data_IF_305803382846
#
_entry.id   IF_305803382846
#
_cell.length_a   1.000
_cell.length_b   1.000
_cell.length_c   1.000
_cell.angle_alpha   90.00
_cell.angle_beta   90.00
_cell.angle_gamma   90.00
#
_symmetry.space_group_name_H-M   'P 1'
#
loop_
_entity.id
_entity.type
_entity.pdbx_description
1 polymer ?
#
# COMPACT_ATOMS: atom_id res chain seq x y z
N UNK A 1 2.09 55.95 70.29
CA UNK A 1 3.35 56.45 69.08
C UNK A 1 3.90 55.33 68.36
N UNK A 2 4.34 55.09 67.17
CA UNK A 2 4.06 55.31 66.36
C UNK A 2 3.68 54.18 65.22
N UNK A 3 3.10 54.09 63.91
CA UNK A 3 2.92 53.52 62.75
C UNK A 3 2.96 52.30 62.39
N UNK A 4 2.19 51.53 62.18
CA UNK A 4 2.21 50.68 60.85
C UNK A 4 2.91 50.73 60.10
N UNK A 5 3.71 49.67 59.49
CA UNK A 5 3.63 49.31 58.06
C UNK A 5 3.27 48.09 57.54
N UNK A 6 1.94 47.48 57.29
CA UNK A 6 1.57 46.30 56.44
C UNK A 6 2.04 46.13 55.32
N UNK A 7 2.79 45.17 55.15
CA UNK A 7 3.26 44.75 54.37
C UNK A 7 2.75 43.47 53.44
N UNK A 8 1.51 44.37 52.16
CA UNK A 8 0.60 43.61 51.69
C UNK A 8 1.61 42.28 50.72
N UNK A 9 1.86 41.35 51.18
CA UNK A 9 2.58 40.43 50.45
C UNK A 9 1.42 40.06 49.29
N UNK A 10 1.36 40.46 48.27
CA UNK A 10 1.09 40.33 46.88
C UNK A 10 1.37 39.23 46.57
N UNK A 11 0.84 37.87 46.67
CA UNK A 11 1.51 36.51 45.68
C UNK A 11 0.45 36.67 44.47
N UNK A 12 1.45 37.22 43.64
CA UNK A 12 1.03 37.26 42.58
C UNK A 12 0.44 35.76 41.82
N UNK A 13 -0.66 35.61 41.83
CA UNK A 13 -1.45 34.08 41.14
C UNK A 13 -1.31 34.86 39.60
N UNK A 14 -0.05 34.32 38.96
CA UNK A 14 -0.12 34.07 37.97
C UNK A 14 -0.88 32.76 36.97
N UNK A 15 -2.09 33.60 36.81
CA UNK A 15 -3.15 33.44 35.95
C UNK A 15 -2.78 33.00 34.69
N UNK A 16 -1.90 31.87 34.50
CA UNK A 16 -1.67 31.13 32.94
C UNK A 16 -2.97 31.26 32.33
N UNK A 17 -3.63 32.56 31.63
CA UNK A 17 -4.35 32.55 31.05
C UNK A 17 -3.92 31.61 29.75
N UNK A 18 -4.55 30.46 30.11
CA UNK A 18 -4.42 29.09 29.28
C UNK A 18 -6.13 29.59 28.14
N UNK A 19 -5.47 31.11 27.18
CA UNK A 19 -6.17 30.98 26.67
C UNK A 19 -6.65 29.23 25.32
N UNK A 20 -8.11 28.27 26.20
CA UNK A 20 -8.17 27.45 25.48
C UNK A 20 -8.44 27.84 23.73
N UNK A 21 -7.50 27.86 22.85
CA UNK A 21 -7.20 28.29 21.60
C UNK A 21 -8.59 26.70 20.72
N UNK A 22 -9.54 27.47 20.91
CA UNK A 22 -10.55 25.99 20.20
C UNK A 22 -10.06 26.19 19.01
N UNK A 23 -9.41 25.23 18.55
CA UNK A 23 -8.77 24.44 17.76
C UNK A 23 -10.22 24.31 16.75
N UNK A 24 -10.43 25.14 16.06
CA UNK A 24 -11.55 25.25 14.87
C UNK A 24 -11.37 23.90 14.68
N UNK A 25 -12.41 22.79 14.51
CA UNK A 25 -12.32 21.75 13.98
C UNK A 25 -12.89 22.29 12.30
N UNK A 26 -11.83 22.76 11.11
CA UNK A 26 -12.09 22.67 9.78
C UNK A 26 -12.04 21.58 9.55
N UNK A 27 -13.62 21.16 9.51
CA UNK A 27 -14.21 19.96 8.50
C UNK A 27 -12.77 20.53 7.61
N UNK A 28 -11.95 18.82 7.97
CA UNK A 28 -11.14 18.38 6.67
C UNK A 28 -12.08 17.60 5.87
N UNK A 29 -12.49 18.55 4.73
CA UNK A 29 -13.51 17.64 4.04
C UNK A 29 -12.43 16.65 3.32
N UNK A 30 -12.09 15.45 3.79
CA UNK A 30 -11.29 14.56 3.18
C UNK A 30 -11.99 14.42 1.82
N UNK A 31 -11.42 15.11 0.50
CA UNK A 31 -11.68 15.11 -0.80
C UNK A 31 -10.70 13.31 -0.96
N UNK A 32 -11.71 12.28 -0.81
CA UNK A 32 -11.33 11.06 -0.85
C UNK A 32 -10.84 11.66 -2.52
N UNK A 33 -9.65 11.34 -2.64
CA UNK A 33 -8.86 11.13 -4.30
C UNK A 33 -9.29 9.92 -4.58
N UNK A 34 -10.69 9.77 -5.35
CA UNK A 34 -10.52 8.50 -6.05
C UNK A 34 -9.74 8.14 -7.27
N UNK A 35 -8.61 8.01 -6.46
CA UNK A 35 -7.41 7.51 -7.87
C UNK A 35 -7.60 6.49 -8.34
N UNK A 36 -8.37 6.10 -9.40
CA UNK A 36 -8.44 4.72 -10.02
C UNK A 36 -6.71 4.23 -10.25
N UNK A 37 -6.23 3.03 -10.88
CA UNK A 37 -5.90 2.64 -10.94
C UNK A 37 -5.69 0.91 -12.12
N UNK A 38 -7.02 1.55 -12.92
CA UNK A 38 -7.64 0.70 -13.78
C UNK A 38 -6.54 0.95 -15.27
N UNK A 39 -6.13 -0.13 -15.90
CA UNK A 39 -5.45 -0.61 -16.76
C UNK A 39 -4.48 -1.63 -16.72
N UNK A 40 -3.45 -1.74 -17.77
CA UNK A 40 -2.32 -3.02 -18.09
C UNK A 40 -0.94 -1.79 -17.73
N UNK A 41 -0.42 -2.32 -17.22
CA UNK A 41 0.87 -1.56 -16.26
C UNK A 41 2.53 -2.89 -16.92
N UNK A 42 3.29 -2.91 -17.07
CA UNK A 42 4.49 -3.47 -17.17
C UNK A 42 5.59 -2.21 -16.69
N UNK A 43 7.08 -2.46 -16.74
CA UNK A 43 8.24 -2.28 -16.42
C UNK A 43 8.18 -1.62 -17.60
N UNK A 44 7.87 -2.38 -19.29
CA UNK A 44 8.22 -2.03 -20.40
C UNK A 44 7.37 -2.54 -20.92
N UNK A 45 6.46 -1.39 -21.71
CA UNK A 45 5.42 -1.98 -22.43
C UNK A 45 5.53 -2.91 -24.29
N UNK A 46 7.16 -2.23 -24.73
CA UNK A 46 6.94 -2.91 -25.68
C UNK A 46 7.78 -4.02 -25.81
N UNK A 47 8.83 -4.16 -24.61
CA UNK A 47 9.39 -5.50 -24.29
C UNK A 47 9.58 -6.33 -23.14
N UNK A 48 8.32 -5.80 -22.48
CA UNK A 48 8.36 -6.56 -20.80
C UNK A 48 7.49 -8.33 -20.84
N UNK A 49 7.86 -8.52 -20.07
CA UNK A 49 6.90 -9.74 -20.23
C UNK A 49 6.62 -10.10 -18.94
N UNK A 50 6.49 -9.34 -17.93
CA UNK A 50 5.92 -9.51 -17.16
C UNK A 50 4.14 -8.24 -17.34
N UNK A 51 3.28 -8.65 -16.71
CA UNK A 51 2.28 -7.90 -16.79
C UNK A 51 1.06 -7.86 -15.60
N UNK A 52 0.44 -6.91 -15.51
CA UNK A 52 -0.28 -6.95 -14.55
C UNK A 52 -1.67 -5.81 -14.94
N UNK A 53 -2.49 -6.31 -15.19
CA UNK A 53 -3.91 -5.47 -15.56
C UNK A 53 -4.54 -5.27 -14.10
N UNK A 54 -5.32 -4.49 -13.79
CA UNK A 54 -6.55 -3.94 -12.81
C UNK A 54 -7.42 -3.49 -13.45
N UNK A 55 -8.72 -3.88 -13.29
CA UNK A 55 -9.65 -3.62 -13.58
C UNK A 55 -10.74 -3.41 -11.77
N UNK A 56 -11.23 -2.78 -11.56
CA UNK A 56 -11.81 -1.91 -10.58
C UNK A 56 -10.83 -2.13 -9.41
N UNK A 57 -11.36 -3.16 -8.42
CA UNK A 57 -11.01 -3.82 -7.25
C UNK A 57 -10.31 -5.26 -7.68
N UNK A 58 -10.12 -5.83 -8.70
CA UNK A 58 -9.52 -6.99 -9.12
C UNK A 58 -8.26 -6.41 -10.44
N UNK A 59 -7.66 -7.35 -10.26
CA UNK A 59 -5.99 -7.38 -10.57
C UNK A 59 -5.66 -9.01 -11.24
N UNK A 60 -4.87 -8.86 -12.15
CA UNK A 60 -4.52 -10.29 -12.70
C UNK A 60 -3.17 -10.32 -13.34
N UNK A 61 -1.77 -10.40 -12.73
CA UNK A 61 -0.47 -10.63 -12.34
C UNK A 61 -0.25 -11.91 -13.08
N UNK A 62 0.89 -11.95 -13.97
CA UNK A 62 1.74 -12.49 -14.70
C UNK A 62 2.98 -12.70 -13.89
N UNK A 63 3.27 -13.79 -13.19
CA UNK A 63 4.12 -14.24 -12.53
C UNK A 63 5.55 -15.57 -12.87
N UNK A 64 6.82 -14.87 -13.17
CA UNK A 64 8.10 -15.68 -13.57
C UNK A 64 7.65 -16.19 -15.26
N UNK A 65 7.44 -15.23 -16.04
CA UNK A 65 7.74 -15.51 -17.42
C UNK A 65 6.76 -15.98 -17.66
N UNK A 66 5.30 -15.59 -17.73
CA UNK A 66 4.30 -16.50 -17.92
C UNK A 66 4.05 -18.06 -17.59
N UNK A 67 4.67 -17.84 -16.49
CA UNK A 67 4.16 -19.59 -15.71
C UNK A 67 3.18 -19.95 -14.73
N UNK A 68 2.71 -18.55 -14.21
CA UNK A 68 2.03 -18.47 -13.13
C UNK A 68 1.29 -16.98 -13.49
N UNK A 69 0.07 -17.33 -13.78
CA UNK A 69 -1.38 -16.35 -13.42
C UNK A 69 -1.81 -16.54 -12.32
N UNK A 70 -2.26 -15.29 -11.74
CA UNK A 70 -2.80 -14.99 -10.22
C UNK A 70 -3.73 -13.92 -10.22
N UNK A 71 -4.72 -14.20 -9.89
CA UNK A 71 -6.14 -13.16 -9.88
C UNK A 71 -5.95 -12.90 -8.61
N UNK A 72 -5.88 -11.16 -8.14
CA UNK A 72 -5.93 -10.35 -7.49
C UNK A 72 -6.87 -10.19 -6.66
N UNK A 73 -7.68 -9.39 -5.60
CA UNK A 73 -8.14 -8.55 -4.87
C UNK A 73 -7.99 -7.78 -3.99
N UNK A 74 -8.32 -5.81 -4.21
CA UNK A 74 -8.46 -5.15 -3.46
C UNK A 74 -8.38 -5.13 -2.03
N UNK A 75 -7.37 -5.66 -1.07
CA UNK A 75 -7.28 -5.38 0.61
C UNK A 75 -7.80 -4.13 1.08
N UNK A 76 -7.17 -2.88 0.98
CA UNK A 76 -6.94 -1.69 1.66
C UNK A 76 -6.29 -1.03 0.55
N UNK A 77 -6.77 0.43 0.78
CA UNK A 77 -6.23 2.08 0.35
C UNK A 77 -5.58 2.47 1.54
N UNK A 78 -4.60 3.20 1.17
CA UNK A 78 -4.29 4.04 2.06
C UNK A 78 -3.79 5.73 1.78
N UNK A 79 -4.78 6.17 1.21
CA UNK A 79 -5.48 7.88 0.69
C UNK A 79 -3.76 8.61 1.32
N UNK A 80 -3.56 8.36 2.41
CA UNK A 80 -2.72 9.22 3.37
C UNK A 80 -0.90 9.52 1.74
N UNK A 81 -1.01 7.80 0.90
CA UNK A 81 0.38 7.85 0.16
C UNK A 81 -0.14 7.43 -0.76
N UNK A 82 -1.33 7.48 -1.26
CA UNK A 82 -2.14 6.93 -2.73
C UNK A 82 -1.88 5.40 -2.94
N UNK A 83 -1.27 4.77 -1.42
CA UNK A 83 -1.10 3.33 -1.65
C UNK A 83 -2.93 2.15 -2.11
N UNK A 84 -2.35 1.34 -2.85
CA UNK A 84 -3.13 0.26 -2.89
C UNK A 84 -2.60 -1.64 -1.98
N UNK A 85 -3.08 -2.02 -1.22
CA UNK A 85 -2.75 -3.76 -1.18
C UNK A 85 -4.02 -4.72 -1.98
N UNK A 86 -2.92 -6.06 -2.12
CA UNK A 86 -3.73 -7.01 -2.93
C UNK A 86 -3.60 -7.93 -2.21
N UNK A 87 -4.60 -8.43 -2.02
CA UNK A 87 -4.16 -10.16 -1.65
C UNK A 87 -4.89 -11.18 -2.88
N UNK A 88 -4.00 -12.21 -2.61
CA UNK A 88 -4.46 -13.73 -3.40
C UNK A 88 -6.32 -13.67 -3.51
N UNK A 89 -6.88 -13.73 -4.44
CA UNK A 89 -8.08 -13.49 -4.76
C UNK A 89 -8.73 -15.52 -5.00
N UNK A 90 -7.91 -16.24 -5.40
CA UNK A 90 -8.35 -17.31 -5.29
C UNK A 90 -7.05 -18.44 -5.96
N UNK A 91 -7.36 -19.69 -5.63
CA UNK A 91 -6.29 -20.90 -6.44
C UNK A 91 -6.42 -20.68 -7.70
N UNK A 92 -4.77 -20.45 -8.56
CA UNK A 92 -5.10 -19.79 -10.00
C UNK A 92 -5.56 -21.04 -10.63
N UNK A 93 -5.77 -20.73 -11.22
CA UNK A 93 -6.35 -22.24 -12.68
C UNK A 93 -5.16 -22.37 -13.79
N UNK A 94 -4.39 -21.45 -14.51
CA UNK A 94 -3.44 -21.54 -14.53
C UNK A 94 -2.29 -21.48 -14.06
N UNK A 95 -1.61 -22.51 -13.72
CA UNK A 95 -0.57 -23.14 -13.05
C UNK A 95 0.13 -23.59 -13.99
N UNK A 96 1.40 -23.43 -14.45
CA UNK A 96 3.22 -24.06 -15.19
C UNK A 96 3.42 -25.13 -13.98
N UNK A 97 4.54 -25.47 -14.66
CA UNK A 97 5.26 -26.31 -13.77
C UNK A 97 5.85 -26.10 -12.65
N UNK A 98 6.10 -24.73 -12.63
CA UNK A 98 6.48 -24.52 -10.86
C UNK A 98 5.20 -23.99 -10.00
N UNK A 99 4.25 -23.78 -10.49
CA UNK A 99 3.19 -22.98 -9.62
C UNK A 99 2.66 -24.80 -9.14
N UNK A 100 2.32 -25.57 -9.88
CA UNK A 100 1.67 -26.92 -9.21
C UNK A 100 2.62 -27.70 -8.19
N UNK A 101 3.48 -27.06 -7.82
CA UNK A 101 4.43 -27.42 -6.43
C UNK A 101 4.12 -26.71 -5.28
N UNK A 102 3.13 -25.65 -5.33
CA UNK A 102 3.16 -24.61 -4.67
C UNK A 102 1.81 -24.74 -3.62
N UNK A 103 2.03 -24.40 -2.20
CA UNK A 103 0.90 -24.81 -1.29
C UNK A 103 -0.22 -23.54 -1.23
N UNK A 104 -0.73 -23.26 -2.39
CA UNK A 104 -1.99 -22.78 -2.44
C UNK A 104 -3.32 -22.57 -2.01
N UNK A 105 -3.16 -23.75 -1.04
CA UNK A 105 -4.53 -23.73 0.16
C UNK A 105 -4.25 -23.04 1.25
N UNK A 106 -3.01 -23.29 1.72
CA UNK A 106 -1.96 -21.93 2.83
C UNK A 106 -1.98 -20.57 2.38
N UNK A 107 -1.90 -20.33 1.05
CA UNK A 107 -1.50 -19.04 0.63
C UNK A 107 -3.56 -18.23 0.33
N UNK A 108 -4.08 -18.61 0.32
CA UNK A 108 -5.26 -17.83 0.04
C UNK A 108 -5.97 -17.56 1.72
N UNK A 109 -5.63 -16.64 2.19
CA UNK A 109 -5.95 -15.53 2.79
C UNK A 109 -6.01 -14.00 3.37
N UNK A 110 -6.49 -13.33 4.23
CA UNK A 110 -6.11 -12.04 4.56
C UNK A 110 -4.84 -11.13 4.42
N UNK A 111 -3.58 -11.67 4.00
CA UNK A 111 -2.51 -11.11 4.10
C UNK A 111 -2.03 -10.50 2.82
N UNK A 112 -1.66 -9.13 2.58
CA UNK A 112 -1.42 -8.33 1.52
C UNK A 112 0.35 -8.96 0.80
N UNK A 113 -0.41 -9.64 -0.98
CA UNK A 113 0.77 -10.18 -1.08
C UNK A 113 1.57 -9.18 -2.42
N UNK A 114 0.71 -8.12 -2.72
CA UNK A 114 1.39 -7.02 -3.33
C UNK A 114 1.11 -5.38 -2.72
N UNK A 115 2.00 -4.42 -2.91
CA UNK A 115 1.42 -3.41 -2.71
C UNK A 115 1.74 -2.26 -3.94
N UNK A 116 1.21 -1.42 -4.37
CA UNK A 116 1.11 -0.28 -5.11
C UNK A 116 1.11 0.76 -4.74
N UNK A 117 2.17 1.97 -5.06
CA UNK A 117 2.43 3.48 -4.66
C UNK A 117 2.23 4.19 -5.54
N UNK A 118 0.77 4.86 -5.88
CA UNK A 118 1.15 5.58 -7.31
C UNK A 118 2.27 7.09 -6.79
N UNK A 119 3.03 7.18 -8.08
CA UNK A 119 3.93 8.24 -8.37
C UNK A 119 3.37 9.58 -9.12
N UNK A 120 2.55 8.99 -9.91
CA UNK A 120 1.74 10.25 -10.46
C UNK A 120 0.42 9.32 -11.44
N UNK A 121 -0.41 9.81 -12.30
CA UNK A 121 -1.31 8.80 -13.13
C UNK A 121 -0.50 7.87 -14.03
N UNK A 122 0.70 7.44 -14.29
CA UNK A 122 0.86 7.01 -15.67
C UNK A 122 1.77 5.68 -14.99
N UNK A 123 2.40 5.90 -13.57
CA UNK A 123 3.62 5.48 -13.23
C UNK A 123 3.21 4.95 -11.70
N UNK A 124 3.91 4.01 -11.34
CA UNK A 124 3.30 3.22 -9.75
C UNK A 124 4.64 2.58 -9.72
N UNK A 125 5.11 3.14 -8.33
CA UNK A 125 6.02 2.14 -7.84
C UNK A 125 5.20 0.47 -7.12
N UNK A 126 5.99 -0.64 -7.44
CA UNK A 126 5.20 -1.88 -7.24
C UNK A 126 6.33 -2.34 -6.21
N UNK A 127 5.38 -3.22 -5.39
CA UNK A 127 6.09 -4.37 -4.42
C UNK A 127 5.28 -5.46 -4.20
N UNK A 128 6.20 -6.64 -4.27
CA UNK A 128 5.97 -7.96 -4.25
C UNK A 128 6.46 -8.29 -3.00
N UNK A 129 5.98 -8.79 -1.97
CA UNK A 129 5.85 -9.66 -0.98
C UNK A 129 6.34 -11.22 -1.25
N UNK A 130 5.54 -11.44 -1.86
CA UNK A 130 5.60 -12.93 -2.25
C UNK A 130 4.24 -13.38 -1.19
N UNK A 131 3.60 -14.62 -1.65
CA UNK A 131 2.65 -15.65 -1.00
C UNK A 131 2.67 -15.52 0.98
N UNK A 132 1.64 -14.86 1.70
CA UNK A 132 2.15 -15.20 3.12
C UNK A 132 1.60 -16.82 3.14
N UNK A 133 1.71 -17.66 3.41
CA UNK A 133 1.95 -19.43 4.19
C UNK A 133 0.94 -19.34 5.20
N UNK A 134 -0.03 -19.18 5.70
CA UNK A 134 -0.39 -19.66 7.49
C UNK A 134 -0.11 -20.16 7.78
N UNK A 135 0.06 -21.87 7.55
CA UNK A 135 0.48 -22.53 8.10
C UNK A 135 1.90 -22.46 8.38
N UNK A 136 3.11 -21.84 7.75
CA UNK A 136 4.50 -21.34 8.39
C UNK A 136 4.75 -20.60 8.60
N UNK A 137 3.85 -19.41 8.71
CA UNK A 137 3.88 -18.10 9.18
C UNK A 137 4.72 -17.13 8.22
N UNK A 138 5.60 -17.32 6.93
CA UNK A 138 6.45 -17.01 6.53
C UNK A 138 6.04 -16.42 5.10
N UNK A 139 6.91 -15.69 4.31
CA UNK A 139 6.55 -15.23 2.82
C UNK A 139 7.29 -16.05 2.38
N UNK A 140 6.45 -16.83 1.17
CA UNK A 140 7.26 -17.41 0.04
C UNK A 140 6.76 -17.16 -1.09
N UNK A 141 8.08 -17.89 -2.22
CA UNK A 141 7.93 -17.29 -3.75
C UNK A 141 8.02 -15.74 -3.63
N UNK A 142 8.98 -15.12 -3.02
CA UNK A 142 8.85 -13.76 -3.44
C UNK A 142 10.00 -13.05 -4.77
N UNK A 143 10.28 -14.33 -5.66
CA UNK A 143 10.21 -13.96 -7.37
C UNK A 143 9.33 -13.56 -8.01
N UNK A 144 9.27 -12.34 -8.92
CA UNK A 144 8.69 -11.72 -9.60
C UNK A 144 9.01 -11.08 -11.01
N UNK A 145 8.27 -11.40 -12.33
CA UNK A 145 8.38 -10.88 -13.56
C UNK A 145 9.27 -9.30 -14.24
N UNK A 146 8.91 -8.82 -12.94
CA UNK A 146 9.08 -7.20 -13.21
C UNK A 146 10.65 -7.16 -12.62
N UNK A 147 11.23 -8.01 -11.45
CA UNK A 147 12.52 -7.81 -10.97
C UNK A 147 13.40 -8.44 -11.71
N UNK A 148 13.40 -9.13 -12.68
CA UNK A 148 14.07 -10.49 -12.99
C UNK A 148 14.26 -9.53 -14.39
N UNK A 149 13.33 -8.91 -15.25
CA UNK A 149 13.41 -7.60 -16.26
C UNK A 149 14.45 -6.57 -15.71
N UNK A 150 14.17 -5.65 -14.91
CA UNK A 150 15.05 -4.54 -14.53
C UNK A 150 16.17 -4.99 -13.88
N UNK A 151 16.45 -5.94 -13.15
CA UNK A 151 17.60 -6.33 -12.29
C UNK A 151 17.72 -4.88 -11.05
N UNK A 152 16.88 -4.72 -11.01
CA UNK A 152 16.36 -2.96 -10.17
C UNK A 152 15.89 -3.50 -8.29
N UNK A 153 16.30 -3.72 -7.60
CA UNK A 153 15.29 -3.71 -6.00
C UNK A 153 13.95 -2.82 -5.88
N UNK A 154 14.09 -1.97 -7.04
CA UNK A 154 13.04 -0.98 -7.18
C UNK A 154 12.31 -1.03 -8.27
N UNK A 155 10.91 -1.62 -8.18
CA UNK A 155 9.94 -2.09 -9.77
C UNK A 155 9.07 -0.28 -9.70
N UNK A 156 9.05 0.18 -11.06
CA UNK A 156 8.23 0.98 -11.70
C UNK A 156 7.52 0.23 -12.73
N UNK A 157 6.46 0.65 -12.80
CA UNK A 157 5.71 0.00 -13.38
C UNK A 157 4.96 1.53 -13.94
N UNK A 158 4.44 1.06 -15.64
CA UNK A 158 4.37 2.55 -16.21
C UNK A 158 2.75 1.76 -17.02
N UNK A 159 1.67 2.76 -16.97
CA UNK A 159 0.44 2.29 -17.52
C UNK A 159 0.95 1.99 -19.25
N UNK A 160 0.65 1.04 -19.45
CA UNK A 160 0.74 0.86 -21.04
C UNK A 160 -0.98 1.16 -21.61
N UNK A 161 -0.96 1.73 -23.47
CA UNK A 161 -1.74 2.18 -24.00
C UNK A 161 -3.12 0.66 -24.79
#
# INVERSE_FOLDING_TARGET
MKKVNILVILFSFVFFNCQKKSIIKDDIKTSTIQYSNDGSWMVSCENGVGGLTIEGKDASLILLYNQIYIDMTELKRFDFENGISYKLKEIPEDIGNIGRNLNWKEYINDEPIAYFKMIDDKTYHFYWYGFYNKKTKKREFKENSFQQETNSKEIILKKCE
#
